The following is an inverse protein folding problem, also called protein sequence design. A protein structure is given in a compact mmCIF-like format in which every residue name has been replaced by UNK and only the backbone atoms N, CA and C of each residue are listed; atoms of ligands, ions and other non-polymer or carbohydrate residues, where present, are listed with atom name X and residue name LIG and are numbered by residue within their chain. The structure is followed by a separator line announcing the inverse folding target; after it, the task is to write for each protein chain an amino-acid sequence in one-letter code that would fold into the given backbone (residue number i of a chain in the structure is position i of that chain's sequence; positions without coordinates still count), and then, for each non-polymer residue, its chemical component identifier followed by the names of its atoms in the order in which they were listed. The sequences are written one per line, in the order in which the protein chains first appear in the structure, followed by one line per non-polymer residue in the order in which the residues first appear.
data_IF_844205325187
#
_entry.id   IF_844205325187
#
_cell.length_a   1.000
_cell.length_b   1.000
_cell.length_c   1.000
_cell.angle_alpha   90.00
_cell.angle_beta   90.00
_cell.angle_gamma   90.00
#
_symmetry.space_group_name_H-M   'P 1'
#
loop_
_entity.id
_entity.type
_entity.pdbx_description
1 polymer ?
#
# COMPACT_ATOMS: atom_id res chain seq x y z
N UNK A 1 -10.64 8.67 9.98
CA UNK A 1 -9.84 7.15 10.56
C UNK A 1 -9.87 7.50 12.25
N UNK A 2 -10.46 6.69 13.08
CA UNK A 2 -10.38 6.64 14.44
C UNK A 2 -9.66 5.06 14.49
N UNK A 3 -8.33 4.89 15.52
CA UNK A 3 -8.02 4.05 15.80
C UNK A 3 -7.87 3.73 17.11
N UNK A 4 -8.70 2.86 17.73
CA UNK A 4 -8.42 2.24 19.21
C UNK A 4 -7.35 1.81 19.63
N UNK A 5 -6.51 2.24 20.71
CA UNK A 5 -5.69 2.02 21.56
C UNK A 5 -6.38 1.11 22.62
N UNK A 6 -5.48 -0.27 22.53
CA UNK A 6 -5.86 -1.54 23.58
C UNK A 6 -4.96 -1.59 24.66
N UNK A 7 -5.57 -1.90 26.12
CA UNK A 7 -4.34 -2.57 26.91
C UNK A 7 -4.02 -3.91 26.86
N UNK A 8 -3.32 -4.55 27.62
CA UNK A 8 -2.93 -5.72 27.62
C UNK A 8 -3.89 -6.75 27.95
N UNK A 9 -5.58 -6.61 28.10
CA UNK A 9 -6.16 -7.03 28.28
C UNK A 9 -7.09 -7.36 26.81
N UNK A 10 -6.71 -6.44 26.05
CA UNK A 10 -7.49 -5.81 24.70
C UNK A 10 -8.88 -4.90 25.31
N UNK A 11 -8.94 -4.05 26.44
CA UNK A 11 -9.95 -3.22 26.19
C UNK A 11 -9.23 -2.13 25.65
N UNK A 12 -10.27 -1.13 25.25
CA UNK A 12 -10.55 0.04 24.37
C UNK A 12 -10.10 1.23 25.75
N UNK A 13 -9.20 1.71 25.50
CA UNK A 13 -8.31 2.70 26.27
C UNK A 13 -8.23 4.08 25.72
N UNK A 14 -8.03 4.54 24.46
CA UNK A 14 -7.89 5.43 24.20
C UNK A 14 -8.31 5.97 22.54
N UNK A 15 -8.54 6.85 21.47
CA UNK A 15 -9.00 7.02 20.39
C UNK A 15 -7.77 7.65 19.60
N UNK A 16 -6.67 7.06 18.80
CA UNK A 16 -6.01 8.06 18.17
C UNK A 16 -7.17 8.58 16.75
N UNK A 17 -7.17 9.55 16.41
CA UNK A 17 -8.28 10.50 15.19
C UNK A 17 -6.98 10.97 14.58
N UNK A 18 -7.25 10.78 12.95
CA UNK A 18 -6.57 10.84 12.06
C UNK A 18 -7.89 11.40 10.59
N UNK A 19 -7.86 12.60 10.06
CA UNK A 19 -8.17 12.88 8.58
C UNK A 19 -7.63 13.78 7.73
N UNK A 20 -8.33 14.44 6.89
CA UNK A 20 -7.31 15.29 5.78
C UNK A 20 -6.96 16.62 6.64
N UNK A 21 -7.95 17.63 7.47
CA UNK A 21 -7.29 18.43 8.08
C UNK A 21 -7.33 18.65 9.50
N UNK A 22 -7.38 17.14 9.65
CA UNK A 22 -7.01 17.08 11.68
C UNK A 22 -6.79 15.50 11.78
N UNK A 23 -6.02 15.93 13.03
CA UNK A 23 -5.39 15.12 13.79
C UNK A 23 -5.13 15.00 15.49
N UNK A 24 -5.08 14.08 16.31
CA UNK A 24 -5.41 14.19 17.69
C UNK A 24 -5.29 12.80 18.64
N UNK A 25 -5.51 13.35 19.57
CA UNK A 25 -6.28 11.82 21.02
C UNK A 25 -7.03 12.13 21.63
N UNK A 26 -8.31 11.40 21.77
CA UNK A 26 -9.49 11.53 22.20
C UNK A 26 -9.24 11.88 23.73
N UNK A 27 -9.93 13.01 23.98
CA UNK A 27 -9.72 13.78 25.53
C UNK A 27 -9.82 12.34 26.59
N UNK A 28 -9.30 12.10 27.54
CA UNK A 28 -9.76 11.40 28.38
C UNK A 28 -9.02 10.06 28.33
N UNK A 29 -8.77 9.79 27.35
CA UNK A 29 -8.12 8.47 26.68
C UNK A 29 -6.84 8.26 26.90
N UNK A 30 -6.07 7.08 27.34
CA UNK A 30 -4.38 6.45 27.45
C UNK A 30 -3.98 6.21 26.17
N UNK A 31 -2.82 7.08 25.38
CA UNK A 31 -2.13 6.32 24.77
C UNK A 31 -1.18 4.94 25.40
N UNK A 32 -1.95 4.21 24.97
CA UNK A 32 -0.79 2.64 25.46
C UNK A 32 -0.23 2.47 23.87
N UNK A 33 -1.03 1.57 23.01
CA UNK A 33 -0.80 1.19 22.06
C UNK A 33 -2.33 1.03 21.18
N UNK A 34 -1.92 1.13 19.52
CA UNK A 34 -2.72 0.76 18.67
C UNK A 34 -2.52 -0.64 17.88
N UNK A 35 -3.33 -1.72 18.16
CA UNK A 35 -2.44 -3.14 17.61
C UNK A 35 -3.60 -3.35 16.61
N UNK A 36 -2.71 -4.00 15.22
CA UNK A 36 -3.41 -4.61 14.47
C UNK A 36 -2.96 -5.90 13.98
N UNK A 37 -3.22 -6.79 14.06
CA UNK A 37 -2.74 -8.57 13.44
C UNK A 37 -3.00 -9.49 14.83
N UNK A 38 -2.20 -10.65 14.86
CA UNK A 38 -2.33 -11.33 15.52
C UNK A 38 -1.93 -11.20 17.22
N UNK A 39 -2.10 -11.73 18.24
CA UNK A 39 -2.01 -11.29 19.53
C UNK A 39 -0.59 -12.16 19.73
N UNK A 40 -0.43 -13.25 18.75
CA UNK A 40 0.57 -13.73 19.28
C UNK A 40 1.50 -14.42 18.38
N UNK A 41 1.99 -12.71 17.28
CA UNK A 41 2.75 -13.00 16.18
C UNK A 41 4.51 -12.98 16.96
N UNK A 42 5.33 -13.03 15.76
CA UNK A 42 6.60 -13.50 16.43
C UNK A 42 7.52 -11.76 15.79
N UNK A 43 6.50 -11.52 15.29
CA UNK A 43 7.39 -10.49 14.73
C UNK A 43 6.37 -8.91 15.12
N UNK A 44 7.31 -7.84 15.68
CA UNK A 44 6.42 -6.84 16.23
C UNK A 44 6.68 -5.78 15.29
N UNK A 45 5.84 -5.00 14.68
CA UNK A 45 6.14 -3.79 13.56
C UNK A 45 5.58 -2.91 14.30
N UNK A 46 6.52 -1.55 14.87
CA UNK A 46 6.22 -0.61 15.12
C UNK A 46 6.42 0.72 14.43
N UNK A 47 5.58 1.61 14.66
CA UNK A 47 5.18 2.64 13.70
C UNK A 47 4.89 4.28 15.02
N UNK A 48 4.96 5.24 14.26
CA UNK A 48 4.76 6.41 14.87
C UNK A 48 3.02 6.85 14.82
N UNK A 49 2.33 6.36 14.35
CA UNK A 49 1.07 6.91 14.03
C UNK A 49 -0.02 5.63 13.44
N UNK A 50 -0.93 5.04 13.75
CA UNK A 50 -1.87 4.01 13.22
C UNK A 50 -2.34 3.88 12.01
N UNK A 51 -2.53 4.84 11.42
CA UNK A 51 -2.42 4.85 9.83
C UNK A 51 -1.01 4.18 8.91
N UNK A 52 0.32 4.42 9.72
CA UNK A 52 1.15 3.59 9.07
C UNK A 52 1.18 1.96 9.03
N UNK A 53 1.39 2.06 10.64
CA UNK A 53 1.52 0.55 11.13
C UNK A 53 0.53 -0.10 9.65
N UNK A 54 -1.57 0.58 9.33
CA UNK A 54 -2.05 -0.06 8.74
C UNK A 54 -1.83 -0.25 7.38
N UNK A 55 -0.79 1.10 6.99
CA UNK A 55 -0.14 1.61 5.63
C UNK A 55 0.69 0.18 5.05
N UNK A 56 1.30 0.28 5.76
CA UNK A 56 2.97 -0.73 5.58
C UNK A 56 2.10 -2.18 5.82
N UNK A 57 1.14 -2.60 7.03
CA UNK A 57 0.16 -3.59 6.46
C UNK A 57 0.00 -4.30 5.07
N UNK A 58 -0.40 -3.20 4.82
CA UNK A 58 -1.38 -3.37 3.49
C UNK A 58 -0.25 -3.60 2.12
N UNK A 59 1.25 -2.77 2.01
CA UNK A 59 2.08 -2.66 1.40
C UNK A 59 2.83 -4.49 1.68
N UNK A 60 2.73 -4.93 3.04
CA UNK A 60 3.62 -5.97 3.10
C UNK A 60 2.56 -7.08 2.28
N UNK A 61 1.25 -6.99 2.49
CA UNK A 61 0.00 -7.82 2.27
C UNK A 61 -0.28 -8.75 3.34
N UNK A 62 -0.49 -8.45 4.16
CA UNK A 62 -1.13 -9.22 5.58
C UNK A 62 -0.33 -10.11 6.15
N UNK A 63 0.91 -10.18 6.66
CA UNK A 63 1.69 -11.65 6.92
C UNK A 63 1.34 -12.18 8.05
N UNK A 64 1.05 -13.28 8.19
CA UNK A 64 0.42 -13.56 8.96
C UNK A 64 0.30 -13.95 10.24
N UNK A 65 2.10 -13.82 10.55
CA UNK A 65 2.95 -13.80 11.70
C UNK A 65 3.22 -11.78 12.55
N UNK A 66 2.86 -11.47 11.86
CA UNK A 66 3.13 -9.60 12.17
C UNK A 66 1.70 -9.03 12.78
N UNK A 67 2.31 -8.54 14.14
CA UNK A 67 1.38 -7.46 14.79
C UNK A 67 2.02 -5.99 14.49
N UNK A 68 1.60 -5.29 13.79
CA UNK A 68 1.59 -3.71 13.65
C UNK A 68 1.38 -2.98 14.76
N UNK A 69 2.24 -2.31 15.30
CA UNK A 69 2.01 -1.59 16.46
C UNK A 69 2.02 0.19 16.31
N UNK A 70 1.26 1.04 16.76
CA UNK A 70 1.47 1.99 16.52
C UNK A 70 1.54 3.07 17.88
N UNK A 71 2.28 3.98 18.43
CA UNK A 71 2.47 4.97 19.94
C UNK A 71 1.34 5.98 19.70
N UNK A 72 0.93 6.13 18.66
CA UNK A 72 0.19 7.22 19.07
C UNK A 72 0.38 8.91 19.07
N UNK A 73 1.65 9.20 18.12
CA UNK A 73 2.74 10.20 17.68
C UNK A 73 3.53 10.55 18.97
N UNK A 74 3.52 10.04 19.41
CA UNK A 74 4.27 9.95 21.17
C UNK A 74 4.71 9.17 21.55
N UNK A 75 6.26 8.62 22.49
CA UNK A 75 6.64 7.50 23.26
C UNK A 75 6.23 8.26 24.50
N UNK A 76 5.98 7.51 25.35
CA UNK A 76 5.41 7.78 26.91
C UNK A 76 5.78 6.49 27.90
N UNK A 77 5.99 6.72 28.85
CA UNK A 77 6.20 5.80 29.85
C UNK A 77 5.27 4.56 29.84
N UNK A 78 4.42 4.82 29.67
CA UNK A 78 3.23 3.54 29.17
C UNK A 78 3.33 2.85 28.28
N UNK A 79 3.68 3.93 27.34
CA UNK A 79 4.06 2.79 25.98
C UNK A 79 5.20 1.99 25.81
N UNK A 80 6.42 2.95 26.71
CA UNK A 80 7.53 1.61 26.98
C UNK A 80 7.19 0.70 27.68
N UNK A 81 6.53 0.92 28.38
CA UNK A 81 5.95 -0.81 29.38
C UNK A 81 5.30 -1.53 28.76
N UNK A 82 4.54 -1.16 28.22
CA UNK A 82 3.52 -2.08 26.65
C UNK A 82 4.84 -2.49 26.33
N UNK A 83 5.26 -2.01 25.18
CA UNK A 83 6.50 -2.54 23.95
C UNK A 83 7.11 -3.46 25.26
N UNK A 84 7.67 -2.79 26.15
CA UNK A 84 8.46 -4.53 27.07
C UNK A 84 7.75 -5.55 27.52
N UNK A 85 6.26 -5.22 27.66
CA UNK A 85 5.80 -6.48 28.42
C UNK A 85 5.42 -7.28 26.97
N UNK A 86 5.43 -6.83 25.73
CA UNK A 86 5.45 -7.84 24.66
C UNK A 86 6.58 -8.16 24.14
N UNK A 87 7.66 -7.53 24.48
CA UNK A 87 8.97 -8.13 23.98
C UNK A 87 9.32 -9.25 24.66
N UNK A 88 8.86 -9.72 25.76
CA UNK A 88 9.64 -11.00 26.93
C UNK A 88 9.47 -12.52 25.86
N UNK A 89 8.85 -11.98 24.97
CA UNK A 89 8.53 -13.14 23.93
C UNK A 89 9.77 -14.06 23.60
N UNK A 90 10.15 -14.98 23.90
CA UNK A 90 10.97 -15.86 23.06
C UNK A 90 11.25 -16.03 21.84
N UNK A 91 12.27 -15.24 20.48
CA UNK A 91 12.48 -15.56 19.51
C UNK A 91 11.92 -14.47 18.74
N UNK A 92 11.13 -13.34 19.73
CA UNK A 92 10.26 -12.50 18.79
C UNK A 92 11.76 -11.60 18.21
N UNK A 93 10.80 -10.90 17.26
CA UNK A 93 11.67 -9.58 16.07
C UNK A 93 11.13 -8.34 16.03
N UNK A 94 11.89 -7.22 16.97
CA UNK A 94 10.88 -5.87 16.89
C UNK A 94 11.98 -5.17 15.60
N UNK A 95 10.93 -4.61 14.95
CA UNK A 95 10.94 -4.18 14.02
C UNK A 95 10.59 -2.81 14.04
N UNK A 96 11.71 -1.26 13.79
CA UNK A 96 11.48 -0.41 13.92
C UNK A 96 10.78 0.06 12.35
N UNK A 97 9.63 0.41 12.47
CA UNK A 97 9.15 0.78 11.09
C UNK A 97 8.80 2.27 11.22
N UNK A 98 9.56 2.64 11.72
CA UNK A 98 9.25 4.56 11.97
C UNK A 98 10.03 5.29 10.74
N UNK A 99 9.19 6.76 11.02
CA UNK A 99 9.56 7.82 9.78
C UNK A 99 11.00 8.00 9.53
N UNK A 100 11.01 8.28 8.01
CA UNK A 100 12.17 8.57 7.36
C UNK A 100 12.62 9.71 7.77
N UNK A 101 13.04 10.56 9.27
CA UNK A 101 12.86 11.49 9.48
C UNK A 101 13.58 11.22 11.26
N UNK A 102 14.87 12.07 11.94
CA UNK A 102 15.46 12.64 12.83
C UNK A 102 14.80 12.61 13.85
N UNK A 103 13.42 12.21 14.05
CA UNK A 103 12.63 11.91 15.37
C UNK A 103 12.31 10.15 15.16
N UNK A 104 12.37 9.90 14.25
CA UNK A 104 11.40 8.27 13.58
C UNK A 104 13.17 7.47 14.04
N UNK A 105 14.50 8.84 13.63
CA UNK A 105 15.69 7.75 13.66
C UNK A 105 15.96 7.57 15.51
N UNK A 106 15.51 8.72 15.97
CA UNK A 106 15.27 8.41 17.54
C UNK A 106 14.43 7.59 18.60
N UNK A 107 13.23 7.24 17.59
CA UNK A 107 12.41 6.41 18.13
C UNK A 107 13.25 4.75 18.00
N UNK A 108 13.90 5.05 16.73
CA UNK A 108 14.19 3.47 16.28
C UNK A 108 15.18 2.98 17.19
N UNK A 109 16.22 3.87 17.85
CA UNK A 109 17.09 3.48 18.68
C UNK A 109 16.81 3.12 20.10
N UNK A 110 15.36 3.61 20.30
CA UNK A 110 15.37 3.41 21.39
C UNK A 110 14.51 1.48 21.78
N UNK A 111 13.46 1.76 20.21
CA UNK A 111 13.36 0.15 19.59
C UNK A 111 14.33 -0.83 20.41
N UNK A 112 14.91 -0.35 19.34
CA UNK A 112 16.84 -1.40 19.52
C UNK A 112 16.80 -1.56 21.01
N UNK A 113 17.48 -0.14 21.95
CA UNK A 113 17.55 -0.78 23.13
C UNK A 113 16.97 -1.44 23.93
N UNK A 114 15.49 -1.20 23.89
CA UNK A 114 14.66 -1.97 24.18
C UNK A 114 14.63 -3.91 23.74
N UNK A 115 14.71 -3.94 22.47
CA UNK A 115 14.67 -5.58 21.84
C UNK A 115 16.36 -5.51 22.47
N UNK A 116 17.40 -5.09 22.53
CA UNK A 116 18.27 -5.52 23.12
C UNK A 116 18.58 -5.96 24.53
N UNK A 117 18.00 -4.96 25.34
CA UNK A 117 17.47 -5.53 26.76
C UNK A 117 16.38 -6.81 27.04
N UNK A 118 15.61 -6.66 26.10
CA UNK A 118 14.69 -8.14 25.84
C UNK A 118 15.04 -9.21 25.41
N UNK A 119 16.82 -9.05 25.08
CA UNK A 119 16.82 -10.46 23.79
C UNK A 119 16.28 -10.46 23.09
N UNK A 120 15.18 -10.10 22.40
CA UNK A 120 14.75 -9.85 20.89
C UNK A 120 15.86 -9.65 20.01
N UNK A 121 15.62 -10.65 18.85
CA UNK A 121 15.81 -9.67 17.43
C UNK A 121 15.43 -8.09 17.41
N UNK A 122 16.44 -8.16 16.61
CA UNK A 122 16.31 -6.48 15.55
C UNK A 122 16.59 -6.21 14.54
N UNK A 123 15.69 -5.27 13.79
CA UNK A 123 15.30 -4.68 12.08
C UNK A 123 14.45 -3.56 12.59
N UNK A 124 15.63 -2.33 11.57
CA UNK A 124 15.27 -1.51 11.04
C UNK A 124 14.33 -1.25 9.80
N UNK A 125 13.19 -0.79 9.30
CA UNK A 125 12.93 -1.12 8.17
C UNK A 125 12.35 0.64 8.22
N UNK A 126 12.83 1.59 6.83
CA UNK A 126 12.44 2.97 6.58
C UNK A 126 11.94 2.84 5.39
N UNK A 127 10.57 3.77 5.90
CA UNK A 127 10.16 3.93 4.49
C UNK A 127 11.23 4.62 3.27
N UNK A 128 10.73 4.60 1.98
CA UNK A 128 11.19 5.01 0.65
C UNK A 128 10.65 6.65 0.71
N UNK A 129 9.63 6.75 1.15
CA UNK A 129 8.75 8.62 1.18
C UNK A 129 8.94 8.63 2.85
N UNK A 130 8.63 9.66 3.21
CA UNK A 130 8.62 10.52 4.81
C UNK A 130 7.84 9.49 5.65
N UNK A 131 6.88 9.23 5.43
CA UNK A 131 6.09 7.93 6.22
C UNK A 131 5.25 6.93 5.02
N UNK A 132 4.81 5.63 6.12
CA UNK A 132 4.66 4.38 5.39
C UNK A 132 2.81 4.89 4.27
N UNK A 133 2.44 6.15 4.98
CA UNK A 133 1.13 6.08 4.06
C UNK A 133 1.37 7.16 3.22
N UNK A 134 2.40 7.68 3.08
CA UNK A 134 2.91 8.59 1.42
C UNK A 134 3.60 7.35 0.62
N UNK A 135 4.45 6.21 1.33
CA UNK A 135 5.12 5.49 0.48
C UNK A 135 3.00 4.52 -0.37
N UNK A 136 2.56 4.32 0.63
CA UNK A 136 1.22 3.93 -0.16
C UNK A 136 0.60 4.47 -1.02
N UNK A 137 0.49 5.68 -0.91
CA UNK A 137 -0.58 6.66 -1.75
C UNK A 137 0.54 6.77 -2.89
N UNK A 138 1.57 7.15 -2.98
CA UNK A 138 2.58 7.02 -4.15
C UNK A 138 2.34 5.44 -5.16
N UNK A 139 2.50 4.23 -4.03
CA UNK A 139 2.28 3.48 -4.76
C UNK A 139 0.98 3.33 -5.95
N UNK A 140 -0.08 3.63 -5.31
CA UNK A 140 -1.34 3.62 -5.79
C UNK A 140 -2.12 4.76 -6.90
N UNK A 141 -1.38 5.84 -6.63
CA UNK A 141 -1.28 7.07 -7.71
C UNK A 141 -0.56 6.07 -9.06
N UNK A 142 0.48 5.62 -9.11
CA UNK A 142 0.93 5.17 -9.98
C UNK A 142 0.48 4.09 -10.66
N UNK A 143 0.03 2.99 -9.98
CA UNK A 143 -0.66 1.66 -10.55
C UNK A 143 -2.33 2.68 -11.21
N UNK A 144 -2.82 3.79 -10.72
CA UNK A 144 -3.97 4.21 -11.40
C UNK A 144 -3.38 5.36 -12.69
N UNK A 145 -2.47 5.67 -12.78
CA UNK A 145 -1.65 6.26 -13.69
C UNK A 145 -1.40 5.38 -14.71
N UNK A 146 -0.78 4.30 -14.25
CA UNK A 146 -0.54 3.08 -15.54
C UNK A 146 -1.77 2.20 -16.39
N UNK A 147 -2.73 2.47 -15.23
CA UNK A 147 -4.21 1.87 -15.93
C UNK A 147 -4.48 3.03 -16.99
N UNK A 148 -4.65 4.18 -16.53
CA UNK A 148 -5.32 5.21 -17.43
C UNK A 148 -4.11 5.24 -18.43
N UNK A 149 -3.06 5.36 -18.61
CA UNK A 149 -2.40 5.00 -19.89
C UNK A 149 -2.81 3.90 -20.87
N UNK A 150 -2.75 2.69 -20.15
CA UNK A 150 -3.00 1.16 -20.80
C UNK A 150 -4.66 1.34 -21.37
N UNK A 151 -5.64 2.08 -20.91
CA UNK A 151 -6.60 2.12 -21.29
C UNK A 151 -6.85 3.25 -22.47
N UNK A 152 -6.24 4.61 -22.39
CA UNK A 152 -5.55 5.40 -23.33
C UNK A 152 -5.23 4.53 -24.79
N UNK A 153 -3.98 3.54 -24.40
CA UNK A 153 -3.31 3.05 -25.91
C UNK A 153 -4.64 1.91 -26.51
N UNK A 154 -4.94 0.93 -25.27
CA UNK A 154 -6.51 0.48 -26.05
C UNK A 154 -7.18 1.22 -26.72
N UNK A 155 -7.95 2.09 -26.01
CA UNK A 155 -9.05 2.83 -27.02
C UNK A 155 -8.60 3.87 -28.72
N UNK A 156 -7.14 3.90 -28.10
CA UNK A 156 -6.41 4.33 -29.21
C UNK A 156 -6.04 3.60 -30.71
N UNK A 157 -5.79 2.21 -30.21
CA UNK A 157 -5.29 0.75 -31.04
C UNK A 157 -6.90 0.36 -31.72
N UNK A 158 -7.95 0.62 -31.03
CA UNK A 158 -9.56 0.32 -31.87
C UNK A 158 -9.98 1.51 -32.68
N UNK A 159 -9.44 2.51 -33.10
CA UNK A 159 -10.05 3.84 -33.78
C UNK A 159 -8.95 3.81 -35.06
N UNK A 160 -7.84 3.26 -35.00
CA UNK A 160 -6.53 2.53 -36.27
C UNK A 160 -7.11 1.51 -37.11
N UNK A 161 -8.36 0.74 -36.49
CA UNK A 161 -8.87 -0.19 -37.75
C UNK A 161 -9.50 0.15 -38.43
N UNK A 162 -9.58 1.05 -39.35
CA UNK A 162 -10.46 0.87 -40.63
C UNK A 162 -9.53 1.01 -42.25
N UNK A 163 -8.96 0.62 -42.31
CA UNK A 163 -8.03 0.75 -43.68
C UNK A 163 -9.24 0.11 -44.82
N UNK A 164 -9.40 1.24 -45.70
CA UNK A 164 -10.70 0.96 -46.63
C UNK A 164 -10.18 0.02 -47.97
N UNK A 165 -10.87 -1.22 -47.31
CA UNK A 165 -10.32 -1.95 -48.83
C UNK A 165 -11.05 -1.17 -50.22
N UNK A 166 -10.09 -0.99 -50.73
CA UNK A 166 -10.47 -0.25 -52.35
C UNK A 166 -11.14 -1.94 -53.16
N UNK A 167 -12.64 -1.34 -53.69
CA UNK A 167 -13.19 -1.69 -54.38
C UNK A 167 -12.29 -2.51 -55.39
N UNK A 168 -12.27 -4.25 -56.12
CA UNK A 168 -12.00 -4.54 -56.60
C UNK A 168 -12.54 -4.46 -57.71
N UNK A 169 -11.94 -4.14 -58.84
CA UNK A 169 -12.50 -4.18 -60.35
C UNK A 169 -12.75 -5.21 -60.73
N UNK A 170 -13.95 -5.20 -61.36
CA UNK A 170 -14.69 -6.79 -61.96
C UNK A 170 -13.42 -7.07 -63.28
N UNK A 171 -13.33 -8.17 -63.63
CA UNK A 171 -12.80 -8.70 -65.08
C UNK A 171 -13.99 -9.01 -65.71
N UNK A 172 -14.01 -8.05 -67.16
CA UNK A 172 -14.82 -8.40 -68.14
C UNK A 172 -14.88 -9.64 -69.29
N UNK A 173 -15.57 -10.72 -69.36
CA UNK A 173 -15.75 -11.49 -69.92
C UNK A 173 -17.58 -11.95 -70.24
N UNK A 174 -18.45 -12.02 -71.22
CA UNK A 174 -17.80 -12.61 -72.73
C UNK A 174 -19.48 -12.00 -73.56
N UNK A 175 -19.04 -11.88 -74.55
CA UNK A 175 -19.82 -12.33 -76.05
C UNK A 175 -21.37 -11.99 -76.02
N UNK A 176 -22.02 -11.62 -76.94
CA UNK A 176 -21.84 -11.86 -78.58
C UNK A 176 -22.62 -11.66 -79.61
N UNK A 177 -22.49 -11.14 -80.62
CA UNK A 177 -23.42 -11.36 -82.14
C UNK A 177 -23.61 -9.89 -82.10
N UNK A 178 -24.37 -9.10 -83.72
CA UNK A 178 -23.83 -9.90 -84.99
C UNK A 178 -24.11 -8.89 -86.20
N UNK A 179 -23.32 -9.28 -87.16
CA UNK A 179 -23.45 -8.71 -88.79
C UNK A 179 -23.07 -7.79 -89.45
N UNK A 180 -22.55 -8.10 -90.60
CA UNK A 180 -22.41 -7.97 -92.23
C UNK A 180 -20.97 -8.15 -92.21
N UNK A 181 -20.85 -8.58 -93.77
CA UNK A 181 -21.85 -8.45 -95.28
C UNK A 181 -20.56 -7.62 -96.23
N UNK A 182 -19.88 -8.24 -96.78
CA UNK A 182 -19.38 -8.31 -98.17
C UNK A 182 -18.89 -9.22 -99.35
N UNK A 183 -19.77 -9.49 -100.58
CA UNK A 183 -19.68 -9.99 -101.93
C UNK A 183 -18.24 -10.35 -102.22
N UNK A 184 -18.22 -11.34 -102.72
CA UNK A 184 -18.14 -11.66 -104.34
C UNK A 184 -17.96 -12.88 -104.95
N UNK A 185 -18.37 -13.02 -106.21
CA UNK A 185 -18.87 -13.87 -107.35
C UNK A 185 -18.26 -15.18 -107.41
#
# INVERSE_FOLDING_TARGET
MWAAHVDSEGRVVGWEERGPDWRGFATGGSKVLFRFGPSDASRLCVTEAAIDAMSLAALEGSREQTLYLSTGGGWSPVTDAALTELAVRPGLTMVAATDANPQGDAYAERLRALAEASGCNWQRLRPPAEDWNEVLQNGEREKRERKTEACRMRAGRIKGGSARHAPALDPAGHEAGSAEGVMKD
#
